data_IF_832656584886
#
_entry.id   IF_832656584886
#
_cell.length_a   1.000
_cell.length_b   1.000
_cell.length_c   1.000
_cell.angle_alpha   90.00
_cell.angle_beta   90.00
_cell.angle_gamma   90.00
#
_symmetry.space_group_name_H-M   'P 1'
#
loop_
_entity.id
_entity.type
_entity.pdbx_description
1 polymer ?
#
# COMPACT_ATOMS: atom_id res chain seq x y z
N UNK A 1 -31.03 -7.47 10.06
CA UNK A 1 -29.89 -7.31 8.96
C UNK A 1 -28.92 -7.94 9.63
N UNK A 2 -27.79 -7.41 10.88
CA UNK A 2 -26.70 -7.63 11.70
C UNK A 2 -26.49 -9.57 11.57
N UNK A 3 -27.47 -9.98 12.17
CA UNK A 3 -27.90 -11.77 12.16
C UNK A 3 -27.63 -12.12 11.15
N UNK A 4 -27.49 -11.68 9.51
CA UNK A 4 -27.17 -12.50 8.59
C UNK A 4 -25.79 -12.48 7.96
N UNK A 5 -25.32 -11.14 8.49
CA UNK A 5 -23.77 -10.91 8.31
C UNK A 5 -22.29 -11.50 8.93
N UNK A 6 -23.17 -11.45 10.24
CA UNK A 6 -21.97 -11.96 11.28
C UNK A 6 -21.37 -13.10 10.85
N UNK A 7 -21.60 -14.60 10.32
CA UNK A 7 -21.13 -15.51 9.49
C UNK A 7 -19.62 -14.85 8.46
N UNK A 8 -20.09 -13.62 7.83
CA UNK A 8 -18.83 -12.82 7.23
C UNK A 8 -17.95 -11.89 8.60
N UNK A 9 -17.83 -12.08 9.14
CA UNK A 9 -16.69 -11.26 10.23
C UNK A 9 -15.48 -12.13 10.13
N UNK A 10 -15.44 -13.12 10.61
CA UNK A 10 -13.77 -14.05 10.26
C UNK A 10 -13.56 -13.55 9.33
N UNK A 11 -14.21 -13.25 7.69
CA UNK A 11 -13.58 -13.36 6.49
C UNK A 11 -13.36 -11.65 5.91
N UNK A 12 -14.34 -10.81 6.83
CA UNK A 12 -13.43 -9.42 6.63
C UNK A 12 -12.23 -9.31 7.47
N UNK A 13 -12.32 -9.90 8.47
CA UNK A 13 -11.06 -9.31 9.19
C UNK A 13 -9.54 -10.50 8.76
N UNK A 14 -10.11 -11.87 8.14
CA UNK A 14 -9.13 -12.30 7.31
C UNK A 14 -8.46 -11.36 6.30
N UNK A 15 -9.38 -10.78 5.72
CA UNK A 15 -8.75 -10.23 4.19
C UNK A 15 -8.74 -9.16 4.21
N UNK A 16 -8.72 -8.33 5.80
CA UNK A 16 -7.64 -7.43 6.12
C UNK A 16 -7.00 -7.14 6.33
N UNK A 17 -6.30 -7.94 7.63
CA UNK A 17 -5.12 -8.43 7.87
C UNK A 17 -4.14 -9.09 6.66
N UNK A 18 -4.69 -10.09 5.75
CA UNK A 18 -3.79 -10.68 4.64
C UNK A 18 -3.56 -9.53 3.77
N UNK A 19 -4.66 -8.67 3.58
CA UNK A 19 -4.25 -7.66 2.77
C UNK A 19 -2.76 -6.78 3.18
N UNK A 20 -3.52 -6.25 4.75
CA UNK A 20 -2.17 -5.21 5.31
C UNK A 20 -1.23 -5.79 5.11
N UNK A 21 -0.79 -7.11 5.44
CA UNK A 21 0.18 -7.78 5.73
C UNK A 21 1.23 -8.11 4.23
N UNK A 22 0.48 -8.80 2.93
CA UNK A 22 0.46 -8.85 2.18
C UNK A 22 0.89 -7.21 1.37
N UNK A 23 0.46 -6.31 1.37
CA UNK A 23 0.94 -5.30 1.06
C UNK A 23 2.03 -4.54 1.75
N UNK A 24 2.10 -4.00 3.19
CA UNK A 24 2.97 -3.09 3.94
C UNK A 24 3.85 -3.70 3.96
N UNK A 25 4.09 -5.34 4.05
CA UNK A 25 5.65 -5.82 4.32
C UNK A 25 6.36 -5.49 2.79
N UNK A 26 5.59 -5.75 1.75
CA UNK A 26 6.65 -5.69 0.99
C UNK A 26 6.83 -4.19 -0.10
N UNK A 27 5.73 -3.78 0.75
CA UNK A 27 5.97 -2.32 0.37
C UNK A 27 7.18 -1.18 1.06
N UNK A 28 7.02 -1.76 2.27
CA UNK A 28 8.49 -1.46 3.47
C UNK A 28 9.51 -2.27 2.88
N UNK A 29 9.82 -3.17 2.16
CA UNK A 29 10.72 -3.92 1.90
C UNK A 29 11.58 -3.79 0.59
N UNK A 30 10.90 -3.44 -0.24
CA UNK A 30 11.11 -3.14 -1.35
C UNK A 30 11.65 -1.65 -1.29
N UNK A 31 10.89 -0.41 -0.67
CA UNK A 31 11.22 0.91 -0.56
C UNK A 31 12.71 1.25 -0.07
N UNK A 32 13.18 0.24 1.18
CA UNK A 32 14.30 -0.01 2.08
C UNK A 32 15.49 -0.51 1.18
N UNK A 33 15.06 -1.82 0.45
CA UNK A 33 16.22 -2.06 -1.02
C UNK A 33 16.36 -1.43 -1.94
N UNK A 34 15.25 -0.45 -2.13
CA UNK A 34 15.37 0.60 -3.46
C UNK A 34 16.72 1.55 -3.16
N UNK A 35 16.40 2.21 -1.73
CA UNK A 35 16.83 2.94 -1.13
C UNK A 35 18.35 2.46 -0.32
N UNK A 36 18.84 1.38 -0.63
CA UNK A 36 20.34 1.12 0.14
C UNK A 36 20.90 0.25 -1.21
N UNK A 37 19.75 0.33 -1.88
CA UNK A 37 20.83 -0.33 -3.78
C UNK A 37 22.27 -0.10 -3.24
N UNK A 38 22.92 1.26 -3.11
CA UNK A 38 24.04 1.19 -3.19
C UNK A 38 25.12 0.43 -2.23
N UNK A 39 24.72 0.35 -1.46
CA UNK A 39 25.41 -0.51 -0.04
C UNK A 39 25.43 -2.05 -0.48
N UNK A 40 23.90 -2.24 -1.34
CA UNK A 40 23.96 -4.10 -1.38
C UNK A 40 25.17 -4.23 -3.06
N UNK A 41 25.94 -4.45 -2.81
CA UNK A 41 27.10 -4.90 -4.13
C UNK A 41 27.02 -6.46 -4.73
N UNK A 42 26.61 -6.70 -5.51
CA UNK A 42 26.44 -6.13 -6.81
C UNK A 42 25.29 -5.47 -7.56
N UNK A 43 23.92 -4.88 -6.53
CA UNK A 43 22.72 -4.77 -7.33
C UNK A 43 22.66 -3.78 -7.55
N UNK A 44 22.01 -3.52 -9.06
CA UNK A 44 21.96 -2.30 -9.95
C UNK A 44 20.23 -1.61 -9.38
N UNK A 45 19.80 -0.36 -9.23
CA UNK A 45 18.60 0.36 -8.91
C UNK A 45 17.47 -0.51 -10.03
N UNK A 46 18.11 -0.85 -11.00
CA UNK A 46 16.65 -1.66 -11.99
C UNK A 46 16.11 -2.94 -11.16
N UNK A 47 17.21 -3.90 -11.14
CA UNK A 47 17.26 -5.04 -10.47
C UNK A 47 15.94 -5.11 -9.71
N UNK A 48 16.03 -4.11 -8.60
CA UNK A 48 15.21 -4.23 -7.23
C UNK A 48 13.78 -3.52 -8.26
N UNK A 49 13.66 -2.67 -8.82
CA UNK A 49 12.56 -1.70 -9.52
C UNK A 49 11.94 -3.28 -10.27
N UNK A 50 12.60 -3.70 -11.12
CA UNK A 50 11.76 -5.01 -11.84
C UNK A 50 11.82 -6.24 -10.85
N UNK A 51 11.96 -6.17 -10.05
CA UNK A 51 11.36 -7.23 -8.87
C UNK A 51 9.96 -6.54 -8.36
N UNK A 52 9.99 -5.54 -7.81
CA UNK A 52 9.10 -4.85 -7.47
C UNK A 52 7.86 -4.50 -8.36
N UNK A 53 8.28 -4.32 -9.42
CA UNK A 53 7.07 -4.02 -10.65
C UNK A 53 6.53 -5.35 -10.93
N UNK A 54 7.13 -6.59 -10.82
CA UNK A 54 6.97 -7.94 -11.09
C UNK A 54 5.96 -8.45 -10.35
N UNK A 55 6.24 -7.50 -9.17
CA UNK A 55 5.08 -7.99 -7.81
C UNK A 55 3.87 -7.15 -7.99
N UNK A 56 3.55 -6.47 -9.07
CA UNK A 56 2.45 -5.53 -9.06
C UNK A 56 1.33 -6.16 -8.92
N UNK A 57 0.80 -6.91 -9.26
CA UNK A 57 -0.24 -8.12 -9.05
C UNK A 57 -0.59 -8.49 -8.04
N UNK A 58 0.15 -8.94 -6.88
CA UNK A 58 0.34 -9.26 -6.00
C UNK A 58 -0.08 -7.56 -5.07
N UNK A 59 0.78 -6.77 -5.21
CA UNK A 59 0.20 -5.23 -4.60
C UNK A 59 -1.06 -4.84 -5.05
N UNK A 60 -1.72 -5.22 -5.92
CA UNK A 60 -2.93 -4.90 -6.29
C UNK A 60 -3.90 -5.26 -5.80
N UNK A 61 -4.05 -6.97 -5.68
CA UNK A 61 -4.42 -7.87 -5.10
C UNK A 61 -4.46 -7.80 -3.66
N UNK A 62 -3.67 -7.34 -2.94
CA UNK A 62 -3.20 -7.25 -1.66
C UNK A 62 -3.76 -5.99 -0.95
N UNK A 63 -3.47 -4.78 -1.83
CA UNK A 63 -4.46 -3.57 -1.60
C UNK A 63 -6.04 -4.28 -1.64
N UNK A 64 -6.42 -4.35 -2.48
CA UNK A 64 -7.86 -4.86 -3.08
C UNK A 64 -8.72 -5.68 -2.18
N UNK A 65 -7.97 -6.38 -1.64
CA UNK A 65 -8.20 -7.49 -0.23
C UNK A 65 -8.28 -6.45 1.07
N UNK A 66 -7.28 -5.72 1.45
CA UNK A 66 -7.51 -4.93 2.52
C UNK A 66 -8.96 -4.12 2.63
N UNK A 67 -8.66 -2.87 0.99
CA UNK A 67 -10.05 -2.26 0.87
C UNK A 67 -10.99 -3.16 1.31
N UNK A 68 -11.09 -4.28 1.05
CA UNK A 68 -12.27 -5.11 1.10
C UNK A 68 -12.56 -5.56 2.23
N UNK A 69 -11.93 -6.15 3.01
CA UNK A 69 -11.62 -6.21 4.32
C UNK A 69 -12.25 -5.61 5.21
N UNK A 70 -11.39 -4.37 5.09
CA UNK A 70 -11.43 -2.97 5.71
C UNK A 70 -13.47 -2.60 5.79
N UNK A 71 -13.99 -2.18 4.23
CA UNK A 71 -14.84 -1.65 4.24
C UNK A 71 -16.28 -2.88 4.65
N UNK A 72 -16.36 -4.04 4.50
CA UNK A 72 -17.20 -5.08 4.69
C UNK A 72 -16.70 -5.19 6.26
N UNK A 73 -15.79 -5.24 6.89
CA UNK A 73 -15.44 -4.96 8.38
C UNK A 73 -16.68 -4.37 9.20
N UNK A 74 -16.26 -2.42 8.53
CA UNK A 74 -16.92 -1.07 9.14
C UNK A 74 -18.64 -2.26 9.06
N UNK A 75 -18.73 -2.00 7.67
CA UNK A 75 -20.20 -2.75 7.25
C UNK A 75 -20.71 -3.56 8.19
N UNK A 76 -20.52 -4.88 8.43
CA UNK A 76 -20.88 -5.51 9.34
C UNK A 76 -21.11 -4.73 11.02
N UNK A 77 -20.40 -4.10 11.40
CA UNK A 77 -20.46 -3.50 13.03
C UNK A 77 -21.22 -2.70 12.80
N UNK A 78 -21.08 -1.59 11.49
CA UNK A 78 -22.05 -0.18 11.69
C UNK A 78 -23.32 -0.43 11.08
N UNK A 79 -24.06 -1.26 10.29
CA UNK A 79 -24.77 -1.53 9.53
C UNK A 79 -24.73 -0.43 7.76
N UNK A 80 -24.08 0.60 8.22
CA UNK A 80 -23.91 2.04 7.14
C UNK A 80 -22.71 2.39 7.44
N UNK A 81 -22.30 3.00 6.27
CA UNK A 81 -21.12 3.89 6.12
C UNK A 81 -21.21 5.23 6.61
N UNK A 82 -20.99 5.44 7.70
CA UNK A 82 -21.13 6.99 8.26
C UNK A 82 -19.74 7.52 9.03
N UNK A 83 -19.56 8.88 8.23
CA UNK A 83 -18.53 9.39 9.30
C UNK A 83 -18.99 10.13 10.38
N UNK A 84 -18.49 9.33 11.47
CA UNK A 84 -18.93 9.99 12.86
C UNK A 84 -17.95 10.67 13.65
N UNK A 85 -18.02 12.02 14.34
CA UNK A 85 -17.02 12.67 15.31
C UNK A 85 -17.71 13.03 16.52
N UNK A 86 -18.82 12.11 17.28
CA UNK A 86 -19.28 12.48 18.43
C UNK A 86 -18.47 12.05 19.52
N UNK A 87 -18.03 10.82 19.25
CA UNK A 87 -17.04 10.53 20.45
C UNK A 87 -15.60 10.16 20.24
N UNK A 88 -14.56 10.02 21.30
CA UNK A 88 -13.12 9.35 20.82
C UNK A 88 -13.06 8.41 19.93
N UNK A 89 -13.80 7.19 20.31
CA UNK A 89 -13.69 6.31 19.09
C UNK A 89 -13.81 6.64 17.77
N UNK A 90 -14.67 6.87 17.74
CA UNK A 90 -15.64 7.55 16.43
C UNK A 90 -14.85 8.08 15.53
N UNK A 91 -13.75 8.85 16.34
CA UNK A 91 -13.01 10.37 15.59
C UNK A 91 -11.67 9.19 15.25
N UNK A 92 -11.45 8.47 16.57
CA UNK A 92 -10.31 7.56 16.00
C UNK A 92 -10.64 6.74 14.85
N UNK A 93 -11.76 6.07 14.79
CA UNK A 93 -12.70 5.22 13.35
C UNK A 93 -12.42 5.49 12.06
N UNK A 94 -13.05 7.50 12.29
CA UNK A 94 -12.65 7.96 10.90
C UNK A 94 -11.37 8.67 10.27
N UNK A 95 -10.49 8.59 11.04
CA UNK A 95 -9.30 8.99 11.04
C UNK A 95 -8.72 8.12 10.49
N UNK A 96 -8.90 6.71 11.21
CA UNK A 96 -7.86 5.40 10.46
C UNK A 96 -8.46 5.57 9.05
N UNK A 97 -9.52 5.56 8.39
CA UNK A 97 -10.33 5.52 7.31
C UNK A 97 -9.70 6.53 6.59
N UNK A 98 -9.32 8.22 7.21
CA UNK A 98 -8.83 8.94 6.36
C UNK A 98 -7.31 8.37 5.93
N UNK A 99 -6.51 8.14 6.93
CA UNK A 99 -5.35 7.67 6.65
C UNK A 99 -5.46 6.67 5.50
N UNK A 100 -6.12 5.88 5.45
CA UNK A 100 -6.43 4.59 4.58
C UNK A 100 -6.27 5.18 3.32
N UNK A 101 -7.67 6.45 3.05
CA UNK A 101 -8.24 7.03 1.83
C UNK A 101 -7.18 7.57 1.32
N UNK A 102 -5.74 8.38 2.18
CA UNK A 102 -4.93 8.85 1.77
C UNK A 102 -3.94 7.96 1.14
N UNK A 103 -3.88 6.43 1.98
CA UNK A 103 -2.60 5.53 1.40
C UNK A 103 -3.46 5.05 0.21
N UNK A 104 -4.44 5.24 0.02
CA UNK A 104 -4.90 4.46 -1.58
C UNK A 104 -4.79 5.35 -2.34
N UNK A 105 -5.03 6.69 -2.31
CA UNK A 105 -5.07 7.74 -3.53
C UNK A 105 -3.02 7.60 -3.61
N UNK A 106 -2.32 7.76 -2.34
CA UNK A 106 -0.94 7.63 -3.00
C UNK A 106 -0.29 6.36 -3.55
N UNK A 107 -0.99 5.74 -3.19
CA UNK A 107 -0.87 4.31 -4.25
C UNK A 107 -0.75 4.46 -5.94
N UNK A 108 -1.90 5.07 -6.13
CA UNK A 108 -2.20 5.40 -7.61
C UNK A 108 -1.52 6.35 -8.20
N UNK A 109 -0.82 7.20 -6.72
CA UNK A 109 0.55 8.31 -7.45
C UNK A 109 1.49 7.00 -7.77
N UNK A 110 2.14 6.20 -6.97
CA UNK A 110 3.29 5.34 -6.92
C UNK A 110 2.93 4.42 -8.80
N UNK A 111 1.89 4.31 -8.87
CA UNK A 111 1.55 3.33 -10.12
C UNK A 111 1.48 4.32 -11.14
N UNK A 112 1.15 5.08 -11.31
CA UNK A 112 0.77 6.10 -12.39
C UNK A 112 1.99 6.79 -12.73
N UNK A 113 2.57 7.94 -11.73
CA UNK A 113 3.39 8.92 -11.83
C UNK A 113 4.18 8.57 -11.33
N UNK A 114 4.86 6.89 -10.72
CA UNK A 114 6.73 7.35 -10.67
C UNK A 114 7.00 5.87 -10.83
N UNK A 115 6.19 4.82 -11.45
CA UNK A 115 6.32 3.47 -11.89
C UNK A 115 6.24 3.54 -13.30
N UNK A 116 5.31 3.90 -14.25
CA UNK A 116 4.79 4.01 -15.77
C UNK A 116 6.23 5.05 -16.20
N UNK A 117 7.15 6.04 -15.61
CA UNK A 117 8.32 6.51 -16.48
C UNK A 117 9.41 5.86 -16.36
N UNK A 118 9.45 4.82 -14.88
CA UNK A 118 10.27 3.78 -15.11
C UNK A 118 10.46 2.77 -16.13
N UNK A 119 9.06 1.90 -16.47
CA UNK A 119 8.04 1.40 -17.70
C UNK A 119 8.93 1.51 -18.89
N UNK A 120 8.61 3.15 -18.87
CA UNK A 120 9.01 3.70 -20.45
C UNK A 120 10.68 3.56 -20.78
N UNK A 121 11.63 3.84 -19.79
CA UNK A 121 13.56 4.03 -19.65
C UNK A 121 13.37 2.23 -19.76
N UNK A 122 12.79 1.85 -19.47
CA UNK A 122 12.81 0.07 -19.08
C UNK A 122 11.94 -1.00 -20.08
N UNK A 123 12.51 -0.65 -21.53
CA UNK A 123 11.71 -1.79 -22.16
C UNK A 123 12.34 -2.71 -22.26
N UNK A 124 11.67 -4.22 -22.32
CA UNK A 124 12.15 -5.37 -23.14
C UNK A 124 12.99 -5.97 -21.77
N UNK A 125 13.49 -5.40 -20.65
CA UNK A 125 14.44 -5.72 -19.88
C UNK A 125 15.75 -4.62 -20.16
N UNK A 126 15.86 -3.57 -21.53
CA UNK A 126 16.86 -3.47 -21.84
C UNK A 126 16.75 -0.95 -21.07
N UNK A 127 17.68 -0.90 -20.47
CA UNK A 127 17.80 0.66 -20.01
C UNK A 127 18.16 1.50 -21.49
N UNK A 128 17.20 2.18 -21.93
CA UNK A 128 17.78 3.01 -22.71
C UNK A 128 18.80 4.08 -22.17
N UNK A 129 18.58 4.72 -21.15
CA UNK A 129 18.67 5.90 -20.52
C UNK A 129 19.42 5.46 -18.98
N UNK A 130 20.30 5.08 -18.57
CA UNK A 130 20.73 4.74 -17.00
C UNK A 130 20.43 6.12 -16.25
N UNK A 131 20.78 7.38 -16.72
CA UNK A 131 21.48 8.45 -15.94
C UNK A 131 19.05 9.02 -16.16
N UNK A 132 18.70 9.18 -16.42
CA UNK A 132 17.00 9.12 -16.45
C UNK A 132 16.33 8.17 -15.70
N UNK A 133 16.91 7.24 -15.64
CA UNK A 133 16.47 5.98 -14.77
C UNK A 133 16.69 6.41 -13.58
N UNK A 134 17.96 6.36 -13.21
CA UNK A 134 18.50 6.72 -11.70
C UNK A 134 17.94 8.09 -11.12
N UNK A 135 17.64 9.24 -11.87
CA UNK A 135 16.34 10.32 -11.53
C UNK A 135 15.44 9.84 -11.08
N UNK A 136 14.56 8.97 -12.19
CA UNK A 136 13.24 8.46 -11.75
C UNK A 136 13.08 7.42 -10.46
N UNK A 137 14.07 6.75 -10.61
CA UNK A 137 13.88 5.60 -9.18
C UNK A 137 14.17 6.52 -7.78
N UNK A 138 14.94 7.69 -7.65
CA UNK A 138 14.94 8.23 -6.63
C UNK A 138 13.36 8.71 -6.24
N UNK A 139 12.62 9.82 -7.46
CA UNK A 139 11.35 10.22 -7.26
C UNK A 139 10.25 8.84 -6.56
N UNK A 140 10.75 7.65 -7.40
CA UNK A 140 10.33 6.73 -7.22
C UNK A 140 10.11 6.05 -5.32
N UNK A 141 11.78 6.38 -5.01
CA UNK A 141 11.93 5.77 -3.18
C UNK A 141 11.28 6.84 -2.79
N UNK A 142 11.53 8.03 -2.77
CA UNK A 142 10.53 9.49 -2.13
C UNK A 142 9.22 8.95 -1.82
N UNK A 143 8.27 8.65 -3.32
CA UNK A 143 7.00 8.66 -3.43
C UNK A 143 6.52 7.29 -2.44
N UNK A 144 7.11 5.70 -2.48
CA UNK A 144 7.25 4.92 -1.83
C UNK A 144 7.77 5.07 -0.42
N UNK A 145 8.54 6.02 0.06
CA UNK A 145 8.77 6.63 1.15
C UNK A 145 7.52 6.64 2.13
N UNK A 146 7.24 7.63 1.50
CA UNK A 146 5.86 8.51 1.87
C UNK A 146 4.28 7.32 1.97
N UNK A 147 4.09 6.43 1.04
CA UNK A 147 3.48 5.17 1.29
C UNK A 147 3.77 4.34 2.41
N UNK A 148 5.10 4.21 2.72
CA UNK A 148 5.46 3.66 3.73
C UNK A 148 5.14 3.99 4.75
N UNK A 149 5.40 4.97 5.35
CA UNK A 149 5.16 6.19 6.74
C UNK A 149 3.68 6.02 6.65
N UNK A 150 2.94 6.13 5.80
CA UNK A 150 1.33 6.36 5.75
C UNK A 150 0.73 4.87 6.31
N UNK A 151 1.92 3.31 5.27
CA UNK A 151 1.03 2.14 5.90
C UNK A 151 1.73 1.65 7.42
N UNK A 152 2.47 2.21 7.42
CA UNK A 152 3.25 1.78 9.11
C UNK A 152 2.16 2.89 10.42
N UNK A 153 1.75 4.04 9.91
CA UNK A 153 0.82 5.02 10.72
C UNK A 153 -0.48 4.13 10.59
N UNK A 154 -0.76 3.45 9.42
CA UNK A 154 -2.27 2.93 10.07
C UNK A 154 -2.28 1.55 10.53
N UNK A 155 -0.94 0.63 10.13
CA UNK A 155 -0.62 -0.44 11.22
C UNK A 155 -0.65 0.08 13.00
N UNK A 156 -0.15 1.08 13.00
CA UNK A 156 -0.05 1.28 14.35
C UNK A 156 -1.50 2.20 14.82
N UNK A 157 -2.44 2.89 14.03
CA UNK A 157 -3.27 2.91 14.47
C UNK A 157 -4.32 2.07 14.68
N UNK A 158 -4.39 0.71 13.76
CA UNK A 158 -5.51 -0.14 13.56
C UNK A 158 -4.75 -1.24 14.50
N UNK A 159 -4.05 -1.28 15.43
CA UNK A 159 -3.29 -2.34 16.59
C UNK A 159 -3.48 -1.26 18.05
N UNK A 160 -4.13 -0.11 17.90
CA UNK A 160 -4.94 0.46 19.21
C UNK A 160 -5.98 0.65 19.53
N UNK A 161 -6.72 -0.27 18.28
CA UNK A 161 -8.59 -0.07 18.37
C UNK A 161 -8.62 -1.46 19.06
#
# INVERSE_FOLDING_TARGET
MQNLLAPLAPLAAALHDLGMVLYVGPMVAFTVLIAMHRRLHPMQPWDVVRTYRAWGAGLGLSMGAWVLGLLLGYYIEQGAFVWRFDSPTARWTTARFLVFLALWAWNLRVEVWSLEPLRRLDQDGVVADPASYAAATTRLVRDMALQSVLCLGYVLMASSS
#
